data_IF_892063380559
#
_entry.id   IF_892063380559
#
_cell.length_a   1.000
_cell.length_b   1.000
_cell.length_c   1.000
_cell.angle_alpha   90.00
_cell.angle_beta   90.00
_cell.angle_gamma   90.00
#
_symmetry.space_group_name_H-M   'P 1'
#
loop_
_entity.id
_entity.type
_entity.pdbx_description
1 polymer ?
#
# COMPACT_ATOMS: atom_id res chain seq x y z
N UNK A 1 25.02 -14.19 13.54
CA UNK A 1 23.03 -13.86 14.00
C UNK A 1 22.61 -13.11 12.56
N UNK A 2 21.46 -13.88 12.20
CA UNK A 2 20.87 -13.74 11.08
C UNK A 2 19.79 -12.49 11.59
N UNK A 3 20.12 -11.84 10.69
CA UNK A 3 19.02 -10.60 11.08
C UNK A 3 17.35 -10.92 10.65
N UNK A 4 16.64 -10.85 11.41
CA UNK A 4 15.14 -11.48 10.94
C UNK A 4 14.41 -10.37 10.40
N UNK A 5 14.31 -10.68 9.18
CA UNK A 5 13.26 -9.11 8.08
C UNK A 5 13.94 -8.11 7.76
N UNK A 6 15.62 -8.99 7.79
CA UNK A 6 16.42 -7.62 7.15
C UNK A 6 16.48 -6.58 8.30
N UNK A 7 16.09 -5.98 8.84
CA UNK A 7 15.89 -5.72 10.17
C UNK A 7 17.72 -4.92 10.58
N UNK A 8 17.61 -3.59 10.21
CA UNK A 8 18.63 -2.78 10.53
C UNK A 8 20.05 -3.02 8.80
N UNK A 9 19.55 -3.75 8.42
CA UNK A 9 20.10 -3.93 7.12
C UNK A 9 20.36 -3.13 6.11
N UNK A 10 21.29 -2.34 5.49
CA UNK A 10 21.42 -1.41 4.09
C UNK A 10 21.46 -2.57 2.87
N UNK A 11 20.43 -2.61 2.47
CA UNK A 11 20.14 -3.77 0.96
C UNK A 11 20.88 -3.06 -0.21
N UNK A 12 20.52 -1.39 -0.15
CA UNK A 12 21.06 -0.30 -1.49
C UNK A 12 21.13 0.59 -1.01
N UNK A 13 21.55 1.49 -2.52
CA UNK A 13 21.51 3.26 -1.81
C UNK A 13 20.43 3.57 -2.43
N UNK A 14 19.58 4.77 -2.76
CA UNK A 14 19.11 5.47 -3.47
C UNK A 14 19.10 7.07 -3.48
N UNK A 15 18.18 7.29 -4.30
CA UNK A 15 18.79 9.01 -4.30
C UNK A 15 17.03 9.74 -4.43
N UNK A 16 16.57 8.55 -3.88
CA UNK A 16 14.47 9.02 -4.44
C UNK A 16 14.19 9.63 -3.17
N UNK A 17 14.11 8.73 -2.00
CA UNK A 17 14.18 9.16 -0.82
C UNK A 17 14.53 8.61 0.60
N UNK A 18 14.49 9.16 1.48
CA UNK A 18 15.24 9.23 2.21
C UNK A 18 13.92 9.43 3.85
N UNK A 19 13.52 8.81 5.05
CA UNK A 19 12.61 8.68 6.27
C UNK A 19 14.01 8.61 7.21
N UNK A 20 13.63 9.69 7.80
CA UNK A 20 14.37 9.90 8.87
C UNK A 20 13.64 9.86 9.84
N UNK A 21 13.53 8.79 11.01
CA UNK A 21 12.51 8.14 12.15
C UNK A 21 12.73 9.00 13.09
N UNK A 22 14.08 9.47 13.71
CA UNK A 22 14.23 9.95 14.65
C UNK A 22 13.92 11.58 14.56
N UNK A 23 13.80 11.79 13.31
CA UNK A 23 13.55 13.48 13.13
C UNK A 23 11.87 13.93 12.67
N UNK A 24 11.39 12.90 12.67
CA UNK A 24 9.95 12.76 11.91
C UNK A 24 10.13 13.51 10.40
N UNK A 25 10.92 13.10 9.88
CA UNK A 25 10.93 13.66 8.34
C UNK A 25 10.95 13.08 7.26
N UNK A 26 10.56 12.84 6.25
CA UNK A 26 10.53 12.59 4.53
C UNK A 26 10.59 13.37 4.10
N UNK A 27 11.90 12.88 3.09
CA UNK A 27 12.60 13.73 1.74
C UNK A 27 12.09 13.04 0.60
N UNK A 28 11.90 13.64 -0.39
CA UNK A 28 11.84 13.24 -1.49
C UNK A 28 12.72 13.96 -2.60
N UNK A 29 13.91 13.63 -3.15
CA UNK A 29 14.58 14.28 -4.14
C UNK A 29 15.64 15.55 -3.11
N UNK A 30 15.73 15.28 -2.40
CA UNK A 30 16.33 16.61 -1.24
C UNK A 30 15.29 17.50 -0.75
N UNK A 31 13.65 17.42 -1.28
CA UNK A 31 12.73 18.12 -0.64
C UNK A 31 12.13 17.36 0.55
N UNK A 32 11.93 18.57 1.84
CA UNK A 32 10.91 17.78 2.67
C UNK A 32 9.51 17.26 1.96
N UNK A 33 8.80 16.70 2.68
CA UNK A 33 7.51 16.76 2.08
C UNK A 33 6.75 17.79 2.46
N UNK A 34 6.54 18.55 3.58
CA UNK A 34 5.99 19.80 4.19
C UNK A 34 6.42 20.59 3.18
N UNK A 35 7.35 20.89 1.98
CA UNK A 35 7.52 21.73 1.02
C UNK A 35 6.57 21.29 -0.14
N UNK A 36 6.64 19.89 -0.25
CA UNK A 36 5.73 19.31 -1.65
C UNK A 36 4.25 19.65 -1.21
N UNK A 37 3.90 18.82 -0.12
CA UNK A 37 2.42 18.83 0.44
C UNK A 37 1.39 19.47 0.15
N UNK A 38 0.88 19.85 -0.88
CA UNK A 38 -0.50 21.67 -1.07
C UNK A 38 0.45 22.11 -1.42
N UNK A 39 1.37 22.18 -1.91
CA UNK A 39 2.22 23.02 -2.75
C UNK A 39 3.00 23.05 -4.33
N UNK A 40 2.86 21.58 -4.73
CA UNK A 40 2.87 20.70 -5.85
C UNK A 40 2.04 19.75 -5.81
N UNK A 41 1.84 19.89 -7.43
CA UNK A 41 0.68 18.94 -7.74
C UNK A 41 1.17 17.04 -7.50
N UNK A 42 0.53 15.76 -7.78
CA UNK A 42 1.05 14.94 -7.75
C UNK A 42 1.86 14.10 -9.01
N UNK A 43 1.42 14.69 -10.42
CA UNK A 43 2.44 14.84 -11.25
C UNK A 43 3.61 15.28 -11.27
N UNK A 44 3.74 16.27 -10.33
CA UNK A 44 5.20 17.34 -10.58
C UNK A 44 6.03 16.15 -9.02
N UNK A 45 5.29 15.50 -8.56
CA UNK A 45 5.97 14.57 -7.29
C UNK A 45 6.05 13.46 -8.54
N UNK A 46 5.40 12.45 -9.28
CA UNK A 46 6.33 11.56 -10.33
C UNK A 46 6.92 11.89 -10.55
N UNK A 47 7.24 13.26 -11.72
CA UNK A 47 8.31 13.90 -12.30
C UNK A 47 9.41 13.74 -11.56
N UNK A 48 9.38 14.54 -10.45
CA UNK A 48 10.17 14.56 -9.39
C UNK A 48 11.24 13.19 -9.29
N UNK A 49 10.43 11.95 -8.68
CA UNK A 49 11.08 10.88 -8.74
C UNK A 49 11.45 10.51 -10.00
N UNK A 50 11.04 10.75 -10.48
CA UNK A 50 11.96 10.08 -11.99
C UNK A 50 12.86 10.54 -12.75
N UNK A 51 13.10 12.04 -12.34
CA UNK A 51 13.82 12.70 -12.95
C UNK A 51 15.06 13.28 -11.95
N UNK A 52 14.78 13.16 -10.94
CA UNK A 52 15.36 13.77 -9.60
C UNK A 52 15.38 15.09 -9.69
N UNK A 53 14.52 15.77 -9.96
CA UNK A 53 14.06 17.69 -10.17
C UNK A 53 12.73 17.65 -10.61
N UNK A 54 12.16 19.05 -9.73
CA UNK A 54 10.81 19.13 -10.37
C UNK A 54 10.98 19.54 -11.51
N UNK A 55 9.86 20.03 -12.72
CA UNK A 55 9.51 20.12 -14.09
C UNK A 55 9.78 21.75 -13.85
N UNK A 56 10.11 22.34 -15.03
CA UNK A 56 9.52 23.61 -15.50
C UNK A 56 8.39 22.97 -16.50
N UNK A 57 7.78 24.44 -17.20
CA UNK A 57 6.49 24.49 -17.27
C UNK A 57 6.19 23.63 -18.74
N UNK A 58 7.46 23.51 -19.67
CA UNK A 58 7.56 23.40 -20.60
C UNK A 58 7.81 21.29 -20.32
N UNK A 59 8.53 20.92 -19.29
CA UNK A 59 8.78 19.76 -18.87
C UNK A 59 7.29 19.42 -18.45
N UNK A 60 6.93 19.74 -17.47
CA UNK A 60 5.32 19.29 -16.78
C UNK A 60 4.36 19.22 -18.13
N UNK A 61 4.11 20.19 -18.70
CA UNK A 61 3.42 19.54 -20.04
C UNK A 61 3.53 18.94 -20.93
N UNK A 62 4.47 18.38 -21.18
CA UNK A 62 4.95 17.79 -21.79
C UNK A 62 4.51 16.25 -21.06
N UNK A 63 5.22 15.97 -19.33
CA UNK A 63 5.30 14.83 -19.16
C UNK A 63 3.20 14.90 -19.06
N UNK A 64 2.92 15.46 -18.51
CA UNK A 64 1.36 15.83 -18.43
C UNK A 64 0.46 14.88 -19.83
N UNK A 65 1.11 15.25 -20.60
CA UNK A 65 0.32 14.29 -22.37
C UNK A 65 0.78 13.20 -22.10
N UNK A 66 1.77 12.97 -22.01
CA UNK A 66 2.83 11.42 -21.69
C UNK A 66 1.52 10.77 -21.16
N UNK A 67 1.83 11.36 -19.71
CA UNK A 67 1.01 9.95 -18.50
C UNK A 67 -0.51 9.96 -19.07
N UNK A 68 -1.45 11.66 -19.70
CA UNK A 68 -3.25 11.22 -19.75
C UNK A 68 -2.89 10.34 -21.14
N UNK A 69 -1.96 10.66 -22.08
CA UNK A 69 -2.47 9.66 -23.08
C UNK A 69 -2.37 8.17 -23.13
N UNK A 70 -1.63 7.87 -21.62
CA UNK A 70 -1.98 6.25 -21.70
C UNK A 70 -3.13 5.55 -20.69
N UNK A 71 -3.70 6.48 -19.97
CA UNK A 71 -5.18 6.47 -20.00
C UNK A 71 -6.04 5.21 -20.36
N UNK A 72 -5.57 4.68 -21.07
CA UNK A 72 -6.88 3.87 -21.99
C UNK A 72 -6.53 2.98 -21.62
N UNK A 73 -7.06 1.56 -20.96
CA UNK A 73 -7.06 0.37 -21.13
C UNK A 73 -7.07 -0.52 -22.30
N UNK A 74 -6.44 -1.12 -23.07
CA UNK A 74 -6.68 -2.61 -23.22
C UNK A 74 -7.95 -3.17 -23.26
N UNK A 75 -9.13 -3.19 -24.75
CA UNK A 75 -10.38 -3.89 -24.67
C UNK A 75 -10.58 -5.19 -23.61
N UNK A 76 -9.40 -6.11 -23.85
CA UNK A 76 -8.76 -7.37 -22.68
C UNK A 76 -9.07 -7.39 -21.28
N UNK A 77 -8.39 -6.14 -21.11
CA UNK A 77 -8.44 -5.80 -19.59
C UNK A 77 -10.18 -5.37 -18.83
N UNK A 78 -10.58 -4.30 -19.72
CA UNK A 78 -11.69 -4.04 -19.55
C UNK A 78 -12.63 -5.09 -19.60
N UNK A 79 -12.49 -6.71 -20.37
CA UNK A 79 -13.80 -7.60 -20.54
C UNK A 79 -12.98 -8.20 -19.34
N UNK A 80 -12.03 -8.71 -19.12
CA UNK A 80 -11.95 -9.09 -17.50
C UNK A 80 -11.84 -8.30 -15.71
N UNK A 81 -12.57 -7.14 -16.27
CA UNK A 81 -12.36 -6.05 -15.03
C UNK A 81 -13.76 -6.55 -14.95
N UNK A 82 -14.80 -6.66 -16.10
CA UNK A 82 -16.02 -6.56 -15.94
C UNK A 82 -16.73 -7.88 -15.83
N UNK A 83 -15.72 -8.76 -16.13
CA UNK A 83 -15.97 -10.46 -15.76
C UNK A 83 -15.36 -11.12 -14.63
N UNK A 84 -14.70 -10.02 -13.75
CA UNK A 84 -14.23 -10.10 -12.59
C UNK A 84 -15.20 -10.16 -11.05
N UNK A 85 -15.13 -11.85 -10.31
CA UNK A 85 -16.09 -11.72 -9.21
C UNK A 85 -16.53 -9.92 -8.32
N UNK A 86 -17.53 -9.91 -8.47
CA UNK A 86 -18.13 -9.16 -7.51
C UNK A 86 -17.27 -8.64 -6.41
N UNK A 87 -17.37 -9.82 -5.42
CA UNK A 87 -16.97 -9.75 -4.13
C UNK A 87 -15.27 -9.89 -4.23
N UNK A 88 -14.71 -10.24 -5.34
CA UNK A 88 -13.29 -9.74 -5.40
C UNK A 88 -12.77 -8.83 -4.51
N UNK A 89 -11.93 -8.62 -3.38
CA UNK A 89 -11.00 -8.04 -3.24
C UNK A 89 -10.48 -6.65 -4.89
N UNK A 90 -10.45 -5.51 -4.48
CA UNK A 90 -10.21 -4.76 -5.57
C UNK A 90 -8.48 -4.74 -5.56
N UNK A 91 -7.68 -5.50 -4.59
CA UNK A 91 -6.29 -5.51 -4.65
C UNK A 91 -5.78 -6.94 -5.56
N UNK A 92 -7.02 -7.99 -5.73
CA UNK A 92 -6.73 -9.03 -6.13
C UNK A 92 -6.80 -8.49 -8.02
N UNK A 93 -8.23 -7.89 -7.98
CA UNK A 93 -8.18 -7.35 -9.99
C UNK A 93 -7.18 -6.38 -10.46
N UNK A 94 -6.54 -5.63 -9.22
CA UNK A 94 -5.37 -4.69 -9.75
C UNK A 94 -4.52 -5.63 -10.14
N UNK A 95 -4.02 -6.07 -8.85
CA UNK A 95 -2.40 -7.07 -9.46
C UNK A 95 -2.81 -7.99 -10.78
N UNK A 96 -3.73 -8.43 -10.94
CA UNK A 96 -4.01 -9.36 -12.11
C UNK A 96 -4.42 -8.69 -13.25
N UNK A 97 -4.72 -7.46 -13.41
CA UNK A 97 -4.90 -6.40 -14.25
C UNK A 97 -3.86 -6.12 -14.80
N UNK A 98 -2.78 -5.36 -13.97
CA UNK A 98 -1.73 -4.74 -13.89
C UNK A 98 -0.10 -5.81 -14.13
N UNK A 99 -0.57 -7.17 -14.02
CA UNK A 99 0.06 -8.37 -14.78
C UNK A 99 -0.39 -8.44 -16.38
N UNK A 100 -1.59 -8.68 -16.65
CA UNK A 100 -2.51 -8.66 -18.51
C UNK A 100 -1.50 -7.57 -18.76
N UNK A 101 -1.61 -6.49 -18.45
CA UNK A 101 -1.39 -5.50 -19.41
C UNK A 101 0.07 -5.36 -20.15
N UNK A 102 0.90 -6.83 -18.90
CA UNK A 102 2.22 -6.87 -19.44
C UNK A 102 2.02 -7.68 -21.37
N UNK A 103 1.19 -8.41 -21.34
CA UNK A 103 0.38 -8.89 -22.66
C UNK A 103 0.02 -8.36 -24.06
N UNK A 104 -0.01 -6.68 -23.13
CA UNK A 104 -0.62 -5.79 -24.63
C UNK A 104 0.08 -4.88 -24.76
N UNK A 105 1.62 -4.87 -24.18
CA UNK A 105 2.66 -3.78 -24.09
C UNK A 105 3.46 -3.84 -25.97
N UNK A 106 3.11 -2.65 -26.15
CA UNK A 106 3.47 -2.81 -27.71
C UNK A 106 5.31 -2.93 -28.14
N UNK A 107 5.99 -2.71 -26.93
CA UNK A 107 7.35 -2.89 -26.51
C UNK A 107 7.29 -4.75 -25.99
N UNK A 108 6.86 -5.76 -26.35
CA UNK A 108 6.63 -7.06 -25.88
C UNK A 108 7.62 -7.69 -26.61
N UNK A 109 8.77 -8.12 -25.82
CA UNK A 109 9.65 -8.92 -27.01
C UNK A 109 11.08 -8.16 -27.24
N UNK A 110 10.70 -6.83 -27.06
CA UNK A 110 11.97 -6.06 -27.44
C UNK A 110 13.00 -6.11 -25.96
N UNK A 111 14.49 -5.60 -26.30
CA UNK A 111 15.35 -5.05 -25.35
C UNK A 111 14.87 -4.05 -24.44
N UNK A 112 14.56 -4.19 -23.38
CA UNK A 112 14.68 -3.35 -22.34
C UNK A 112 15.49 -2.05 -21.75
N UNK A 113 15.16 -1.21 -22.95
CA UNK A 113 16.14 0.20 -22.88
C UNK A 113 15.55 1.13 -21.90
N UNK A 114 16.09 1.95 -21.65
CA UNK A 114 15.95 3.00 -20.59
C UNK A 114 14.65 3.69 -21.12
N UNK A 115 14.21 4.06 -22.32
CA UNK A 115 13.35 4.33 -22.54
C UNK A 115 11.57 3.67 -23.00
N UNK A 116 11.87 2.33 -23.31
CA UNK A 116 11.24 1.58 -23.32
C UNK A 116 10.75 1.36 -21.37
N UNK A 117 11.51 1.21 -20.87
CA UNK A 117 10.66 1.21 -19.66
C UNK A 117 10.38 2.45 -18.89
N UNK A 118 10.84 3.54 -19.20
CA UNK A 118 10.27 4.77 -19.03
C UNK A 118 8.67 5.05 -19.67
N UNK A 119 8.79 4.45 -20.87
CA UNK A 119 6.96 4.33 -21.51
C UNK A 119 6.26 3.55 -20.44
N UNK A 120 6.66 2.19 -20.36
CA UNK A 120 6.06 1.25 -19.06
C UNK A 120 5.95 1.91 -18.02
N UNK A 121 6.46 2.39 -17.03
CA UNK A 121 6.47 3.12 -16.32
C UNK A 121 5.04 4.68 -16.33
N UNK A 122 5.09 5.59 -17.72
CA UNK A 122 3.93 6.20 -17.70
C UNK A 122 2.82 5.52 -17.94
N UNK A 123 3.02 4.39 -18.71
CA UNK A 123 1.81 3.28 -19.04
C UNK A 123 1.35 3.26 -17.90
N UNK A 124 2.09 2.25 -16.50
CA UNK A 124 1.36 1.50 -15.87
C UNK A 124 0.79 2.89 -14.64
N UNK A 125 0.91 3.73 -14.32
CA UNK A 125 0.82 4.86 -14.15
C UNK A 125 -0.37 6.06 -13.96
N UNK A 126 -0.40 5.76 -15.43
CA UNK A 126 -1.91 6.36 -16.18
C UNK A 126 -2.95 5.71 -16.11
N UNK A 127 -2.68 4.18 -16.12
CA UNK A 127 -3.50 3.16 -16.10
C UNK A 127 -4.11 2.61 -14.59
N UNK A 128 -3.54 2.37 -13.84
CA UNK A 128 -3.55 2.12 -12.24
C UNK A 128 -5.24 2.67 -11.75
N UNK A 129 -4.90 3.93 -12.08
CA UNK A 129 -6.36 4.26 -11.28
C UNK A 129 -7.32 4.03 -12.10
N UNK A 130 -7.08 3.73 -13.32
CA UNK A 130 -8.20 3.48 -14.19
C UNK A 130 -9.26 2.21 -13.88
N UNK A 131 -7.95 1.18 -13.47
CA UNK A 131 -8.42 -0.28 -13.10
C UNK A 131 -9.04 -0.39 -11.78
N UNK A 132 -8.75 0.76 -10.52
CA UNK A 132 -9.16 0.69 -9.60
C UNK A 132 -10.66 0.87 -9.11
N UNK A 133 -11.06 2.32 -10.05
CA UNK A 133 -12.60 2.94 -10.32
C UNK A 133 -12.82 2.34 -11.02
N UNK A 134 -12.75 1.52 -12.89
CA UNK A 134 -13.57 0.69 -13.15
C UNK A 134 -13.80 -0.66 -12.20
N UNK A 135 -13.33 -1.67 -11.90
CA UNK A 135 -13.74 -2.34 -11.04
C UNK A 135 -14.75 -1.94 -9.92
N UNK A 136 -14.40 -1.14 -9.44
CA UNK A 136 -15.61 -0.39 -7.97
C UNK A 136 -17.10 -0.31 -8.97
N UNK A 137 -17.21 0.23 -10.40
CA UNK A 137 -17.70 0.58 -10.86
C UNK A 137 -18.78 -0.63 -11.82
N UNK A 138 -17.70 -1.89 -11.93
CA UNK A 138 -18.35 -2.72 -12.63
C UNK A 138 -19.00 -3.74 -11.84
N UNK A 139 -18.19 -3.89 -10.57
CA UNK A 139 -18.53 -4.77 -9.68
C UNK A 139 -20.26 -4.40 -9.11
N UNK A 140 -20.20 -2.72 -8.82
CA UNK A 140 -21.69 -2.36 -8.55
C UNK A 140 -22.81 -1.99 -9.88
N UNK A 141 -22.70 -2.74 -11.13
CA UNK A 141 -23.59 -2.78 -12.02
C UNK A 141 -23.25 -1.34 -12.91
N UNK A 142 -22.45 -0.66 -12.33
CA UNK A 142 -22.55 0.73 -13.13
C UNK A 142 -21.76 0.71 -14.03
N UNK A 143 -22.06 1.84 -15.35
CA UNK A 143 -21.40 2.16 -16.54
C UNK A 143 -19.99 2.59 -16.16
N UNK A 144 -18.99 2.34 -17.11
CA UNK A 144 -17.69 2.35 -17.29
C UNK A 144 -18.09 4.25 -17.83
N UNK A 145 -17.10 5.06 -17.06
CA UNK A 145 -16.89 6.26 -18.00
C UNK A 145 -16.14 6.61 -18.98
N UNK A 146 -15.80 7.14 -20.08
CA UNK A 146 -14.82 7.14 -20.62
C UNK A 146 -13.39 7.79 -20.21
N UNK A 147 -12.34 7.36 -20.42
CA UNK A 147 -11.28 8.14 -19.94
C UNK A 147 -11.31 9.65 -20.39
N UNK A 148 -10.89 10.79 -19.65
CA UNK A 148 -10.53 12.00 -19.97
C UNK A 148 -8.90 12.52 -19.87
N UNK A 149 -8.39 12.91 -21.24
CA UNK A 149 -7.45 13.65 -20.84
C UNK A 149 -7.26 15.46 -20.39
N UNK A 150 -8.21 15.92 -19.90
CA UNK A 150 -8.63 17.55 -19.39
C UNK A 150 -8.24 16.95 -17.47
N UNK A 151 -8.49 15.70 -17.31
CA UNK A 151 -8.96 15.88 -15.86
C UNK A 151 -7.06 15.67 -15.12
N UNK A 152 -7.06 16.47 -14.04
CA UNK A 152 -5.58 15.99 -12.94
C UNK A 152 -5.98 14.26 -12.51
N UNK A 153 -4.88 14.03 -12.55
CA UNK A 153 -4.99 12.26 -11.98
C UNK A 153 -5.85 12.44 -10.57
N UNK A 154 -5.88 12.75 -10.05
CA UNK A 154 -6.69 13.32 -8.58
C UNK A 154 -8.38 13.13 -9.17
N UNK A 155 -8.49 14.01 -9.78
CA UNK A 155 -9.87 14.40 -10.58
C UNK A 155 -10.39 13.35 -11.42
N UNK A 156 -9.41 12.77 -12.38
CA UNK A 156 -9.95 11.73 -13.12
C UNK A 156 -10.41 10.63 -12.49
N UNK A 157 -9.53 9.86 -11.43
CA UNK A 157 -9.81 8.90 -10.34
C UNK A 157 -11.39 9.10 -9.71
N UNK A 158 -11.70 10.19 -8.98
CA UNK A 158 -12.89 10.66 -8.72
C UNK A 158 -14.05 10.67 -9.94
N UNK A 159 -13.60 10.87 -10.88
CA UNK A 159 -14.55 11.39 -11.54
C UNK A 159 -14.73 10.00 -12.22
N UNK A 160 -13.75 8.67 -12.49
CA UNK A 160 -14.06 7.57 -12.78
C UNK A 160 -14.92 6.69 -11.83
N UNK A 161 -14.53 6.35 -10.24
CA UNK A 161 -15.08 6.05 -9.96
C UNK A 161 -16.50 6.30 -9.30
N UNK A 162 -16.94 7.82 -9.42
CA UNK A 162 -18.20 8.70 -8.93
C UNK A 162 -19.23 8.34 -10.35
N UNK A 163 -18.72 8.22 -11.52
CA UNK A 163 -19.07 8.47 -13.00
C UNK A 163 -19.57 10.02 -13.14
N UNK A 164 -19.45 11.08 -12.46
CA UNK A 164 -19.20 12.47 -12.62
C UNK A 164 -18.11 13.51 -12.22
N UNK A 165 -17.78 14.58 -12.59
CA UNK A 165 -16.97 15.31 -12.13
C UNK A 165 -17.12 15.48 -10.55
N UNK A 166 -16.15 15.32 -9.30
CA UNK A 166 -16.33 15.83 -7.99
C UNK A 166 -16.02 17.55 -7.85
N UNK A 167 -15.99 17.88 -7.01
CA UNK A 167 -16.00 19.22 -6.41
C UNK A 167 -14.10 19.48 -6.66
N UNK A 168 -14.02 20.78 -7.10
CA UNK A 168 -12.23 20.61 -7.00
C UNK A 168 -11.65 20.41 -5.53
N UNK A 169 -12.17 20.93 -4.20
CA UNK A 169 -12.07 20.69 -3.09
C UNK A 169 -11.37 19.24 -2.86
N UNK A 170 -12.83 18.18 -3.34
CA UNK A 170 -12.48 16.83 -2.89
C UNK A 170 -11.13 16.29 -3.74
N UNK A 171 -10.84 16.72 -5.38
CA UNK A 171 -9.74 16.61 -6.43
C UNK A 171 -8.07 17.41 -5.07
N UNK A 172 -8.28 18.32 -5.12
CA UNK A 172 -7.28 18.54 -3.98
C UNK A 172 -6.63 17.96 -2.78
N UNK A 173 -7.57 17.49 -2.17
CA UNK A 173 -7.62 17.02 -0.98
C UNK A 173 -6.87 15.36 -1.21
N UNK A 174 -7.16 14.93 -2.63
CA UNK A 174 -7.24 13.21 -2.80
C UNK A 174 -5.48 13.35 -3.46
N UNK A 175 -5.51 14.61 -4.64
CA UNK A 175 -4.23 14.91 -4.92
C UNK A 175 -3.11 14.75 -3.64
N UNK A 176 -3.26 15.78 -3.32
CA UNK A 176 -2.45 16.03 -1.50
C UNK A 176 -2.55 14.40 -1.03
N UNK A 177 -2.72 13.87 -1.02
CA UNK A 177 -2.85 12.23 -0.50
C UNK A 177 -2.01 11.78 -1.01
N UNK A 178 -2.10 11.58 -2.19
CA UNK A 178 -1.48 11.41 -3.63
C UNK A 178 0.24 11.43 -3.43
N UNK A 179 0.50 12.68 -3.33
CA UNK A 179 1.51 13.25 -3.28
C UNK A 179 2.67 12.63 -1.88
N UNK A 180 1.85 12.87 -0.49
CA UNK A 180 2.19 11.90 0.80
C UNK A 180 1.92 10.47 0.85
N UNK A 181 1.57 9.82 0.09
CA UNK A 181 1.67 8.58 -0.19
C UNK A 181 2.84 8.13 -1.22
N UNK A 182 3.13 8.58 -2.30
CA UNK A 182 4.24 8.52 -3.54
C UNK A 182 4.81 7.94 -3.56
N UNK A 183 6.24 8.35 -1.97
CA UNK A 183 6.95 6.96 -1.99
C UNK A 183 7.22 7.22 -0.16
N UNK A 184 8.10 5.93 0.35
CA UNK A 184 8.54 5.71 1.67
C UNK A 184 9.42 5.20 1.47
N UNK A 185 10.64 5.15 1.06
CA UNK A 185 12.37 4.74 0.89
C UNK A 185 11.95 3.41 0.81
N UNK A 186 12.74 1.92 1.26
CA UNK A 186 12.69 0.82 1.39
C UNK A 186 11.80 0.13 2.17
N UNK A 187 10.49 0.47 2.13
CA UNK A 187 9.32 -0.11 2.64
C UNK A 187 8.87 -1.70 2.03
N UNK A 188 8.22 -2.78 2.32
CA UNK A 188 7.99 -3.79 1.91
C UNK A 188 7.67 -3.97 0.26
N UNK A 189 6.53 -3.25 -0.25
CA UNK A 189 6.66 -3.39 -1.49
C UNK A 189 7.43 -2.74 -2.36
N UNK A 190 8.35 -1.60 -1.77
CA UNK A 190 9.11 -1.09 -2.71
C UNK A 190 10.44 -2.28 -2.71
N UNK A 191 10.98 -2.76 -1.62
CA UNK A 191 11.82 -3.61 -1.91
C UNK A 191 11.75 -5.10 -2.93
N UNK A 192 10.06 -5.42 -2.66
CA UNK A 192 9.54 -6.63 -3.92
C UNK A 192 9.99 -6.17 -5.10
N UNK A 193 9.17 -4.97 -5.29
CA UNK A 193 9.93 -4.52 -6.65
C UNK A 193 11.18 -4.59 -7.26
N UNK A 194 12.11 -4.29 -5.95
CA UNK A 194 13.62 -4.19 -6.63
C UNK A 194 14.03 -5.86 -6.61
N UNK A 195 13.70 -6.24 -6.15
CA UNK A 195 13.76 -7.69 -5.74
C UNK A 195 13.49 -8.58 -6.95
N UNK A 196 12.09 -7.80 -7.64
CA UNK A 196 11.46 -8.64 -8.74
C UNK A 196 12.53 -8.57 -10.14
N UNK A 197 12.65 -6.87 -10.18
CA UNK A 197 13.44 -6.26 -11.41
C UNK A 197 15.02 -6.54 -11.53
N UNK A 198 15.20 -6.82 -10.51
CA UNK A 198 17.09 -7.13 -10.29
C UNK A 198 17.17 -8.65 -11.50
N UNK A 199 16.23 -9.18 -11.70
CA UNK A 199 16.19 -10.08 -12.15
C UNK A 199 16.08 -10.40 -13.80
N UNK A 200 16.39 -8.89 -13.78
CA UNK A 200 16.05 -8.22 -15.12
C UNK A 200 14.60 -9.08 -16.27
N UNK A 201 13.53 -9.15 -14.89
CA UNK A 201 12.52 -9.16 -15.48
C UNK A 201 11.50 -8.58 -16.34
N UNK A 202 10.73 -8.11 -17.04
CA UNK A 202 9.92 -7.21 -17.09
C UNK A 202 9.40 -6.16 -16.10
N UNK A 203 9.06 -5.09 -16.21
CA UNK A 203 8.56 -3.96 -15.53
C UNK A 203 6.76 -4.18 -14.58
N UNK A 204 6.24 -5.11 -15.91
CA UNK A 204 4.79 -5.34 -15.12
C UNK A 204 4.75 -6.18 -13.99
N UNK A 205 6.13 -7.20 -13.95
CA UNK A 205 6.08 -7.77 -13.19
C UNK A 205 6.55 -7.50 -11.76
N UNK A 206 7.71 -6.64 -11.96
CA UNK A 206 8.36 -5.94 -10.75
C UNK A 206 7.00 -5.50 -9.94
N UNK A 207 5.66 -4.59 -10.24
CA UNK A 207 4.63 -3.46 -10.17
C UNK A 207 3.50 -4.89 -9.41
N UNK A 208 3.54 -5.67 -10.02
CA UNK A 208 2.66 -6.86 -10.09
C UNK A 208 3.27 -7.48 -8.58
N UNK A 209 4.67 -7.68 -8.37
CA UNK A 209 4.71 -8.23 -6.83
C UNK A 209 4.91 -7.00 -5.74
N UNK A 210 4.91 -5.94 -6.29
CA UNK A 210 4.78 -4.50 -5.45
C UNK A 210 3.41 -4.88 -4.97
N UNK A 211 2.49 -4.52 -5.84
CA UNK A 211 0.53 -4.75 -5.40
C UNK A 211 0.78 -5.85 -4.48
N UNK A 212 1.35 -7.08 -4.67
CA UNK A 212 0.93 -8.06 -4.32
C UNK A 212 1.40 -8.48 -2.69
N UNK A 213 2.55 -7.43 -2.42
CA UNK A 213 3.18 -7.41 -1.18
C UNK A 213 2.13 -6.27 -0.51
N UNK A 214 2.00 -5.07 -1.19
CA UNK A 214 1.32 -4.24 -0.34
C UNK A 214 -0.32 -4.72 0.32
N UNK A 215 -1.21 -5.59 -0.68
CA UNK A 215 -1.77 -6.42 -0.12
C UNK A 215 -1.72 -6.92 1.47
N UNK A 216 -0.29 -7.30 1.48
CA UNK A 216 -0.43 -8.28 3.00
C UNK A 216 -1.21 -7.47 4.10
N UNK A 217 -1.88 -7.69 5.12
CA UNK A 217 -1.76 -6.62 6.38
C UNK A 217 -1.28 -6.48 7.12
N UNK A 218 0.20 -6.31 6.63
CA UNK A 218 0.94 -6.12 7.83
C UNK A 218 1.69 -4.97 7.28
N UNK A 219 1.06 -4.74 5.86
CA UNK A 219 1.48 -3.20 5.41
C UNK A 219 0.68 -3.06 4.95
N UNK A 220 -0.07 -2.20 4.05
CA UNK A 220 -0.91 -1.52 3.17
C UNK A 220 -2.77 -1.57 4.05
N UNK A 221 -3.00 -2.47 4.49
CA UNK A 221 -4.69 -2.54 5.17
C UNK A 221 -4.19 -1.85 6.82
N UNK A 222 -3.36 -1.14 6.55
CA UNK A 222 -3.34 -0.58 8.40
C UNK A 222 -4.76 0.59 8.06
N UNK A 223 -5.25 1.66 7.37
CA UNK A 223 -5.97 2.98 6.78
C UNK A 223 -7.98 1.59 6.72
N UNK A 224 -7.65 0.52 6.39
CA UNK A 224 -9.17 -0.03 6.55
C UNK A 224 -9.11 -0.42 7.91
N UNK A 225 -8.21 -0.69 8.25
CA UNK A 225 -8.64 -1.08 9.81
C UNK A 225 -8.76 -0.22 10.72
N UNK A 226 -8.21 0.99 10.37
CA UNK A 226 -8.47 2.18 11.36
C UNK A 226 -10.13 2.24 10.88
N UNK A 227 -11.00 2.65 9.64
CA UNK A 227 -12.44 3.07 9.40
C UNK A 227 -12.64 1.74 9.98
N UNK A 228 -12.91 0.59 9.99
CA UNK A 228 -13.20 -0.60 11.01
C UNK A 228 -13.40 -0.15 11.85
N UNK A 229 -12.00 0.21 13.09
CA UNK A 229 -12.03 0.29 14.47
C UNK A 229 -13.08 1.75 14.70
N UNK A 230 -12.99 2.38 14.08
CA UNK A 230 -14.40 3.94 14.38
C UNK A 230 -15.33 3.36 13.85
N UNK A 231 -15.74 2.86 12.83
CA UNK A 231 -17.13 1.83 12.90
C UNK A 231 -17.69 1.28 14.25
N UNK A 232 -17.05 0.65 14.48
CA UNK A 232 -16.78 -0.59 15.99
C UNK A 232 -17.00 0.52 16.93
N UNK A 233 -16.41 1.26 17.10
CA UNK A 233 -16.60 2.19 17.91
C UNK A 233 -17.79 3.06 18.52
N UNK A 234 -18.53 3.41 16.92
CA UNK A 234 -19.63 4.21 16.69
C UNK A 234 -19.88 5.51 17.19
N UNK A 235 -19.24 6.03 18.07
CA UNK A 235 -19.50 7.29 18.98
C UNK A 235 -18.30 7.97 19.56
N UNK A 236 -18.31 9.14 19.58
CA UNK A 236 -16.81 9.93 20.38
C UNK A 236 -16.98 9.19 22.11
N UNK A 237 -18.18 9.07 22.39
CA UNK A 237 -18.38 8.88 23.91
C UNK A 237 -17.91 7.53 24.38
N UNK A 238 -17.58 6.62 23.56
CA UNK A 238 -17.15 5.21 23.92
C UNK A 238 -15.87 5.22 23.68
N UNK A 239 -14.90 5.82 22.82
CA UNK A 239 -13.82 6.18 22.35
C UNK A 239 -12.72 5.53 23.69
N UNK A 240 -12.78 6.18 25.13
CA UNK A 240 -12.27 5.86 25.76
C UNK A 240 -12.48 4.68 26.40
N UNK A 241 -13.16 4.02 26.87
CA UNK A 241 -13.57 3.12 27.46
C UNK A 241 -13.20 1.88 26.01
N UNK A 242 -13.55 2.14 24.88
CA UNK A 242 -12.68 0.98 23.57
C UNK A 242 -11.38 1.04 23.85
N UNK A 243 -10.86 2.28 23.82
CA UNK A 243 -9.27 2.23 23.98
C UNK A 243 -9.12 1.69 25.64
N UNK A 244 -9.51 1.71 26.46
CA UNK A 244 -8.82 0.84 27.73
C UNK A 244 -9.03 -0.35 27.30
N UNK A 245 -10.53 -0.75 27.19
CA UNK A 245 -10.37 -2.10 26.64
C UNK A 245 -9.24 -3.32 25.90
N UNK A 246 -9.24 -2.55 24.96
CA UNK A 246 -8.11 -2.48 23.76
C UNK A 246 -6.35 -3.08 24.50
N UNK A 247 -6.43 -1.94 25.02
CA UNK A 247 -4.70 -1.75 26.04
C UNK A 247 -4.68 -2.71 26.60
N UNK A 248 -5.63 -2.99 27.68
CA UNK A 248 -5.61 -4.64 28.86
C UNK A 248 -5.85 -5.62 28.36
N UNK A 249 -6.27 -5.64 27.09
CA UNK A 249 -6.42 -7.11 26.26
C UNK A 249 -5.13 -7.47 25.31
N UNK A 250 -3.71 -6.03 25.59
CA UNK A 250 -2.54 -6.06 24.57
C UNK A 250 -2.69 -6.03 23.02
N UNK A 251 -3.99 -5.76 22.30
CA UNK A 251 -4.22 -5.35 21.32
C UNK A 251 -4.07 -4.19 20.85
N UNK A 252 -3.44 -3.91 19.39
CA UNK A 252 -2.60 -2.64 18.77
C UNK A 252 -3.91 -1.98 18.19
N UNK A 253 -4.16 -0.69 18.47
CA UNK A 253 -4.75 0.23 17.70
C UNK A 253 -4.45 1.01 16.76
N UNK A 254 -4.99 0.45 15.59
CA UNK A 254 -4.84 0.57 14.28
C UNK A 254 -4.48 2.05 14.07
N UNK A 255 -3.65 2.31 13.39
CA UNK A 255 -2.92 3.61 12.45
C UNK A 255 -2.08 4.23 13.63
N UNK A 256 -1.94 3.92 14.63
CA UNK A 256 -0.89 4.13 16.05
C UNK A 256 -0.13 3.24 15.88
N UNK A 257 1.36 4.29 16.21
CA UNK A 257 2.74 3.66 15.84
C UNK A 257 3.24 4.01 14.87
N UNK A 258 4.57 3.92 14.64
CA UNK A 258 5.22 3.90 13.18
C UNK A 258 6.52 2.68 13.52
N UNK A 259 7.29 1.69 12.26
CA UNK A 259 7.98 1.06 12.56
C UNK A 259 9.35 1.97 12.74
N UNK A 260 9.14 3.22 11.53
CA UNK A 260 10.28 4.01 11.51
C UNK A 260 10.38 5.22 12.14
N UNK A 261 9.50 6.22 12.02
CA UNK A 261 9.67 6.89 12.86
C UNK A 261 8.93 6.98 14.25
N UNK A 262 10.09 7.38 15.32
CA UNK A 262 10.06 7.52 16.51
C UNK A 262 9.15 8.22 17.23
N UNK A 263 9.02 9.79 16.49
CA UNK A 263 8.20 10.95 16.60
C UNK A 263 7.02 10.92 15.76
N UNK A 264 6.32 11.70 16.07
CA UNK A 264 5.06 12.15 14.03
C UNK A 264 5.41 11.88 13.46
N UNK A 265 4.61 11.18 12.45
CA UNK A 265 5.09 10.61 11.03
C UNK A 265 4.58 11.99 10.32
N UNK A 266 5.14 12.53 9.62
CA UNK A 266 4.95 14.15 8.86
C UNK A 266 3.81 14.24 8.10
N UNK A 267 3.59 13.15 7.73
CA UNK A 267 2.59 12.96 7.01
C UNK A 267 1.37 13.57 7.43
N UNK A 268 1.20 12.50 8.82
CA UNK A 268 0.03 12.89 9.90
C UNK A 268 -0.71 14.36 9.43
N UNK A 269 -0.25 15.37 10.07
CA UNK A 269 -0.74 16.75 10.23
C UNK A 269 -1.25 17.07 8.90
N UNK A 270 -0.62 16.88 7.76
CA UNK A 270 -1.53 17.44 6.48
C UNK A 270 -2.89 16.88 6.51
N UNK A 271 -3.53 15.44 6.58
CA UNK A 271 -4.17 14.55 6.50
C UNK A 271 -5.36 15.09 7.39
N UNK A 272 -4.44 14.92 8.57
CA UNK A 272 -5.88 15.53 9.87
C UNK A 272 -6.11 16.74 9.45
N UNK A 273 -5.45 17.63 8.95
CA UNK A 273 -6.06 19.48 8.47
C UNK A 273 -7.51 19.22 7.80
N UNK A 274 -6.86 18.01 6.50
CA UNK A 274 -7.75 18.17 5.25
C UNK A 274 -8.93 16.99 5.67
N UNK A 275 -9.10 16.23 6.64
CA UNK A 275 -10.50 15.49 7.92
C UNK A 275 -11.06 16.27 8.48
N UNK A 276 -10.53 17.01 8.99
CA UNK A 276 -11.70 18.46 9.57
C UNK A 276 -12.29 18.86 8.85
N UNK A 277 -11.73 19.42 7.79
CA UNK A 277 -12.45 20.55 6.39
C UNK A 277 -13.06 19.64 6.52
N UNK A 278 -12.51 18.42 5.50
CA UNK A 278 -13.79 17.93 4.90
C UNK A 278 -15.22 17.15 5.75
N UNK A 279 -14.93 16.78 6.98
CA UNK A 279 -15.92 16.60 7.99
C UNK A 279 -16.84 17.53 8.47
N UNK A 280 -16.17 18.62 8.27
CA UNK A 280 -16.63 19.77 8.72
C UNK A 280 -18.16 20.23 7.40
N UNK A 281 -17.28 19.98 6.31
CA UNK A 281 -18.50 20.34 5.16
C UNK A 281 -19.39 19.58 5.10
N UNK A 282 -18.86 17.99 5.11
CA UNK A 282 -20.21 17.09 5.05
C UNK A 282 -21.56 17.14 6.13
N UNK A 283 -20.70 17.83 7.64
CA UNK A 283 -21.51 17.57 8.14
C UNK A 283 -21.79 16.43 9.28
N UNK A 284 -20.50 15.57 9.00
CA UNK A 284 -20.19 14.52 9.68
C UNK A 284 -18.94 14.44 10.54
N UNK A 285 -18.71 15.56 11.72
CA UNK A 285 -17.58 15.69 12.50
C UNK A 285 -17.36 14.33 13.39
N UNK A 286 -18.30 13.55 13.44
CA UNK A 286 -18.07 12.29 14.56
C UNK A 286 -16.45 11.90 14.37
N UNK A 287 -16.32 11.38 13.05
CA UNK A 287 -15.37 10.55 12.18
C UNK A 287 -13.34 10.79 13.12
N UNK A 288 -14.01 12.54 12.52
CA UNK A 288 -12.41 13.27 13.18
C UNK A 288 -12.48 13.46 14.61
N UNK A 289 -13.62 13.71 15.28
CA UNK A 289 -13.49 13.70 16.60
C UNK A 289 -13.20 12.44 17.70
N UNK A 290 -14.00 11.48 17.00
CA UNK A 290 -13.43 10.24 17.80
C UNK A 290 -11.73 9.79 17.08
N UNK A 291 -11.34 9.94 15.86
CA UNK A 291 -9.89 9.87 15.78
C UNK A 291 -8.82 11.01 16.35
N UNK A 292 -9.44 12.20 16.95
CA UNK A 292 -8.15 13.53 17.41
C UNK A 292 -8.31 12.65 18.94
N UNK A 293 -9.68 11.85 19.83
CA UNK A 293 -9.47 11.86 20.75
C UNK A 293 -8.87 10.85 20.97
N UNK A 294 -8.91 9.32 20.23
CA UNK A 294 -8.18 8.36 19.95
C UNK A 294 -6.41 8.46 19.90
N UNK A 295 -6.03 9.71 19.07
CA UNK A 295 -4.67 10.30 18.88
C UNK A 295 -4.32 11.21 20.34
N UNK A 296 -4.89 11.24 21.26
CA UNK A 296 -4.91 11.38 22.32
C UNK A 296 -4.76 11.11 23.16
N UNK A 297 -5.40 10.05 23.83
CA UNK A 297 -5.53 8.89 24.77
C UNK A 297 -4.26 7.99 24.45
N UNK A 298 -3.74 7.71 23.14
CA UNK A 298 -2.74 6.68 22.51
C UNK A 298 -1.08 7.59 22.79
N UNK A 299 -1.45 9.33 22.75
CA UNK A 299 -0.06 10.01 23.26
C UNK A 299 -0.08 10.10 25.26
N UNK A 300 -0.95 10.32 25.37
CA UNK A 300 -0.77 9.98 26.75
C UNK A 300 -0.36 8.59 27.76
N UNK A 301 -0.94 7.60 27.11
CA UNK A 301 -1.32 6.31 27.63
C UNK A 301 0.05 5.69 27.42
N UNK A 302 0.45 5.69 26.28
CA UNK A 302 1.44 5.11 25.49
C UNK A 302 3.09 5.47 24.98
N UNK A 303 2.65 7.35 24.93
CA UNK A 303 3.26 8.15 23.91
C UNK A 303 3.62 7.39 22.58
N UNK A 304 2.63 7.18 22.08
CA UNK A 304 2.59 6.45 20.59
C UNK A 304 1.84 7.86 19.92
N UNK A 305 2.10 7.77 18.49
CA UNK A 305 1.44 9.22 17.54
C UNK A 305 0.98 8.14 16.09
N UNK A 306 -0.08 8.98 16.40
CA UNK A 306 -0.77 8.66 14.99
C UNK A 306 0.51 8.72 13.93
N UNK A 307 0.05 7.97 12.48
CA UNK A 307 0.62 7.59 11.46
C UNK A 307 -0.01 8.16 10.29
N UNK A 308 0.48 8.13 9.42
CA UNK A 308 -0.55 8.36 7.46
C UNK A 308 -1.34 7.70 7.63
N UNK A 309 -1.62 6.38 7.90
CA UNK A 309 -2.97 5.17 7.44
C UNK A 309 -4.16 6.19 8.24
N UNK A 310 -4.09 6.28 9.81
CA UNK A 310 -4.63 7.09 10.48
C UNK A 310 -5.82 8.08 10.31
N UNK A 311 -5.01 9.24 9.25
CA UNK A 311 -6.41 10.18 9.10
C UNK A 311 -6.36 10.16 7.76
N UNK A 312 -5.58 9.36 6.81
CA UNK A 312 -6.40 8.70 5.85
C UNK A 312 -7.58 8.13 5.15
N UNK A 313 -7.76 7.12 6.55
CA UNK A 313 -9.12 6.44 6.49
C UNK A 313 -10.22 7.89 6.88
N UNK A 314 -10.09 8.47 7.73
CA UNK A 314 -11.01 9.72 7.62
C UNK A 314 -11.43 10.31 6.51
N UNK A 315 -10.08 10.79 6.19
CA UNK A 315 -9.68 11.80 4.43
C UNK A 315 -10.67 11.05 3.33
N UNK A 316 -10.32 9.59 3.42
CA UNK A 316 -11.38 9.24 1.79
C UNK A 316 -12.53 8.71 2.56
N UNK A 317 -13.05 8.07 3.83
CA UNK A 317 -13.93 8.18 4.17
C UNK A 317 -15.03 9.64 3.82
N UNK A 318 -14.88 10.66 4.39
CA UNK A 318 -15.40 12.01 3.98
C UNK A 318 -15.26 12.00 2.48
N UNK A 319 -13.96 11.71 1.47
CA UNK A 319 -14.77 11.50 0.22
C UNK A 319 -15.79 10.76 -0.49
N UNK A 320 -16.31 9.81 0.29
CA UNK A 320 -16.96 8.75 -0.09
C UNK A 320 -16.50 7.78 -0.82
N UNK A 321 -15.67 7.27 -0.35
CA UNK A 321 -14.48 6.60 -0.72
C UNK A 321 -14.95 5.11 -0.26
N UNK A 322 -15.06 4.18 -0.91
CA UNK A 322 -15.56 2.92 -0.21
C UNK A 322 -14.10 2.32 0.51
N UNK A 323 -14.35 1.98 1.63
CA UNK A 323 -13.62 1.19 2.58
C UNK A 323 -12.45 0.18 1.80
N UNK A 324 -12.69 -0.91 0.95
CA UNK A 324 -11.93 -1.73 0.42
C UNK A 324 -11.26 -1.13 -0.81
N UNK A 325 -11.47 0.51 -1.49
CA UNK A 325 -10.50 0.66 -1.97
C UNK A 325 -9.76 1.71 -1.56
N UNK A 326 -9.62 1.81 0.02
CA UNK A 326 -8.03 2.33 0.33
C UNK A 326 -6.80 1.72 0.49
N UNK A 327 -6.69 0.94 0.48
CA UNK A 327 -5.53 0.44 -0.12
C UNK A 327 -5.13 0.19 -1.90
N UNK A 328 -6.33 -0.13 -2.29
CA UNK A 328 -5.89 0.32 -4.02
C UNK A 328 -5.58 1.72 -3.80
N UNK A 329 -6.10 2.78 -3.86
CA UNK A 329 -5.92 4.33 -3.83
C UNK A 329 -4.19 4.58 -3.30
N UNK A 330 -4.04 4.14 -2.15
CA UNK A 330 -2.62 3.57 -1.51
C UNK A 330 -1.54 3.47 -2.96
N UNK A 331 -1.92 2.00 -3.36
CA UNK A 331 -1.75 1.82 -4.34
C UNK A 331 -1.30 2.50 -5.51
N UNK A 332 -2.50 3.19 -5.79
CA UNK A 332 -2.30 4.42 -7.15
C UNK A 332 -1.60 5.29 -7.06
N UNK A 333 -1.33 6.08 -5.56
CA UNK A 333 -0.18 6.58 -5.57
C UNK A 333 1.02 6.49 -5.02
N UNK A 334 1.50 5.16 -4.20
CA UNK A 334 2.49 4.03 -4.39
C UNK A 334 3.64 3.97 -5.61
N UNK A 335 2.24 4.37 -7.07
CA UNK A 335 2.98 3.26 -8.32
C UNK A 335 3.42 4.41 -8.79
N UNK A 336 4.30 5.38 -8.69
CA UNK A 336 5.06 6.46 -8.81
C UNK A 336 6.50 5.64 -8.07
N UNK A 337 5.87 5.88 -6.86
CA UNK A 337 7.55 5.88 -6.27
C UNK A 337 8.36 3.84 -6.46
N UNK A 338 7.00 3.12 -6.56
CA UNK A 338 7.46 1.74 -7.13
C UNK A 338 8.34 1.96 -8.33
N UNK A 339 8.07 2.83 -9.59
CA UNK A 339 8.38 2.45 -10.56
C UNK A 339 9.82 4.04 -10.81
N UNK A 340 9.95 4.79 -9.94
CA UNK A 340 10.92 5.24 -9.59
C UNK A 340 12.29 4.31 -9.24
N UNK A 341 11.65 3.30 -8.59
CA UNK A 341 12.58 2.17 -7.92
C UNK A 341 13.47 1.64 -8.46
N UNK A 342 12.09 1.04 -9.57
CA UNK A 342 12.51 0.09 -10.73
C UNK A 342 13.49 0.68 -11.74
N UNK A 343 12.95 2.23 -12.12
CA UNK A 343 14.38 2.43 -12.93
C UNK A 343 15.46 2.68 -12.23
N UNK A 344 15.40 3.23 -11.08
CA UNK A 344 16.78 3.71 -10.46
C UNK A 344 17.27 1.92 -9.96
N UNK A 345 16.66 0.90 -10.18
CA UNK A 345 17.58 -0.39 -9.98
C UNK A 345 18.16 -0.91 -11.11
N UNK A 346 17.45 -0.65 -12.32
CA UNK A 346 17.81 -0.45 -13.76
C UNK A 346 19.06 0.23 -14.00
N UNK A 347 19.25 1.44 -13.75
CA UNK A 347 20.41 2.18 -13.50
C UNK A 347 22.04 1.16 -13.63
N UNK A 348 21.51 0.61 -12.20
CA UNK A 348 23.15 0.29 -11.15
C UNK A 348 22.61 -1.49 -11.27
N UNK A 349 22.02 -2.13 -12.01
CA UNK A 349 21.18 -3.47 -11.84
C UNK A 349 22.09 -4.00 -10.89
N UNK A 350 21.92 -4.75 -9.91
CA UNK A 350 22.61 -6.21 -9.08
C UNK A 350 21.18 -7.02 -8.37
N UNK A 351 21.20 -8.48 -9.04
CA UNK A 351 20.72 -9.36 -8.37
C UNK A 351 20.67 -9.68 -6.84
N UNK A 352 19.54 -9.21 -6.21
CA UNK A 352 19.70 -9.27 -5.22
C UNK A 352 19.12 -10.76 -4.77
N UNK A 353 20.38 -11.24 -4.34
CA UNK A 353 20.46 -13.26 -3.64
C UNK A 353 21.19 -13.16 -2.56
N UNK A 354 20.39 -12.91 -1.15
CA UNK A 354 21.10 -13.28 0.26
C UNK A 354 21.10 -14.46 0.29
N UNK A 355 22.30 -14.76 1.50
CA UNK A 355 22.53 -16.74 1.74
C UNK A 355 21.51 -16.73 2.81
N UNK A 356 21.50 -18.15 3.09
CA UNK A 356 19.99 -18.43 4.38
C UNK A 356 21.22 -19.50 4.97
N UNK A 357 20.86 -19.28 6.73
CA UNK A 357 21.74 -20.61 7.72
C UNK A 357 20.80 -21.52 7.31
N UNK A 358 21.19 -23.06 6.99
CA UNK A 358 20.13 -23.87 6.74
C UNK A 358 20.49 -24.75 8.13
N UNK A 359 19.67 -24.72 9.20
CA UNK A 359 18.63 -25.01 10.09
C UNK A 359 18.83 -26.75 10.12
N UNK A 360 18.29 -27.60 9.09
CA UNK A 360 17.80 -28.53 8.99
C UNK A 360 18.78 -30.00 9.17
N UNK A 361 18.42 -31.10 9.33
CA UNK A 361 19.25 -32.00 9.55
C UNK A 361 20.49 -32.05 8.55
N UNK A 362 21.64 -32.40 9.40
CA UNK A 362 23.35 -32.30 8.20
C UNK A 362 23.59 -33.54 6.85
N UNK A 363 24.06 -33.58 6.10
CA UNK A 363 24.05 -34.18 5.19
C UNK A 363 24.38 -35.11 5.61
N UNK A 364 23.74 -36.81 5.08
CA UNK A 364 23.85 -38.23 5.56
C UNK A 364 23.13 -39.22 5.27
N UNK A 365 22.06 -38.43 5.00
CA UNK A 365 20.69 -39.45 4.39
C UNK A 365 20.96 -40.00 3.66
N UNK A 366 20.28 -41.22 3.49
CA UNK A 366 19.88 -42.45 2.26
C UNK A 366 19.04 -42.09 2.01
N UNK A 367 18.12 -42.27 0.60
CA UNK A 367 17.09 -42.28 0.39
C UNK A 367 16.66 -43.71 0.25
N UNK A 368 15.77 -44.21 0.71
CA UNK A 368 15.01 -45.40 1.12
C UNK A 368 13.80 -45.73 0.07
N UNK A 369 13.87 -46.42 -0.63
CA UNK A 369 12.80 -47.13 -1.61
C UNK A 369 11.53 -46.97 -1.04
N UNK A 370 10.35 -46.23 -2.06
CA UNK A 370 9.04 -45.84 -1.01
C UNK A 370 8.36 -46.81 0.06
N UNK A 371 8.45 -48.41 -1.09
CA UNK A 371 7.96 -48.99 -0.08
C UNK A 371 8.73 -49.40 1.23
N UNK A 372 9.92 -49.17 1.12
CA UNK A 372 10.84 -49.44 2.66
C UNK A 372 10.38 -48.28 3.50
N UNK A 373 9.74 -47.34 3.49
CA UNK A 373 10.10 -45.75 3.64
C UNK A 373 8.87 -46.02 5.09
N UNK A 374 9.10 -46.44 6.30
CA UNK A 374 8.46 -46.58 7.50
C UNK A 374 7.50 -45.35 7.77
N UNK A 375 6.32 -45.01 7.84
CA UNK A 375 5.31 -44.30 8.56
C UNK A 375 5.81 -43.64 9.80
N UNK A 376 6.78 -42.73 9.89
CA UNK A 376 6.99 -41.80 11.44
C UNK A 376 6.40 -41.15 11.46
N UNK A 377 4.61 -41.62 11.93
CA UNK A 377 4.21 -40.97 13.25
C UNK A 377 5.09 -40.17 13.99
N UNK A 378 5.67 -38.96 13.72
CA UNK A 378 5.84 -37.96 14.46
C UNK A 378 5.31 -37.99 15.95
N UNK A 379 5.70 -39.00 16.79
CA UNK A 379 5.60 -38.56 18.43
C UNK A 379 5.69 -36.87 18.60
N UNK A 380 4.34 -36.33 18.22
CA UNK A 380 4.65 -34.70 18.77
C UNK A 380 5.14 -34.75 20.73
N UNK A 381 6.06 -33.83 20.70
CA UNK A 381 7.39 -34.20 21.77
C UNK A 381 6.73 -33.67 22.86
N UNK A 382 6.84 -34.29 24.00
CA UNK A 382 7.08 -33.63 25.63
C UNK A 382 5.58 -32.60 25.20
N UNK A 383 4.64 -32.86 25.91
CA UNK A 383 3.58 -32.23 26.77
C UNK A 383 4.50 -31.84 28.04
N UNK A 384 4.79 -30.24 28.26
CA UNK A 384 4.89 -30.17 29.71
C UNK A 384 3.64 -30.41 30.46
N UNK A 385 3.78 -31.09 31.18
CA UNK A 385 2.32 -31.60 32.09
C UNK A 385 2.58 -30.00 33.06
N UNK A 386 1.19 -28.95 32.83
CA UNK A 386 1.14 -28.24 33.81
C UNK A 386 0.34 -28.92 34.61
N UNK A 387 0.91 -29.41 36.20
CA UNK A 387 -0.17 -29.72 37.36
C UNK A 387 -0.95 -28.81 37.93
N UNK A 388 -1.97 -28.79 37.47
CA UNK A 388 -3.19 -27.93 38.16
C UNK A 388 -3.32 -28.85 39.70
N UNK A 389 -2.47 -27.83 40.49
CA UNK A 389 -2.97 -29.16 41.78
C UNK A 389 -4.44 -28.68 42.45
N UNK A 390 -5.23 -29.72 42.89
CA UNK A 390 -6.88 -29.64 43.23
C UNK A 390 -7.98 -29.83 42.00
N UNK A 391 -8.35 -31.08 41.43
CA UNK A 391 -9.69 -31.34 40.78
C UNK A 391 -9.99 -32.35 39.74
N UNK A 392 -10.72 -33.26 39.47
CA UNK A 392 -11.26 -34.04 39.04
C UNK A 392 -10.96 -34.01 37.59
N UNK A 393 -10.12 -34.92 37.12
CA UNK A 393 -10.34 -35.46 35.96
C UNK A 393 -11.52 -35.85 35.01
N UNK A 394 -11.51 -35.18 33.71
CA UNK A 394 -13.14 -35.76 32.97
C UNK A 394 -12.02 -35.93 31.51
N UNK A 395 -11.81 -37.24 31.37
CA UNK A 395 -11.71 -37.64 30.10
C UNK A 395 -12.78 -37.54 29.13
N UNK A 396 -12.22 -36.69 28.35
CA UNK A 396 -13.52 -36.26 26.69
C UNK A 396 -12.82 -37.22 25.52
N UNK A 397 -13.01 -38.38 25.04
CA UNK A 397 -12.33 -39.25 24.25
C UNK A 397 -13.22 -38.75 22.99
N UNK A 398 -12.28 -38.17 21.73
CA UNK A 398 -12.52 -37.68 20.60
C UNK A 398 -11.91 -39.47 19.63
N UNK A 399 -13.20 -39.79 19.81
CA UNK A 399 -13.29 -40.57 18.20
C UNK A 399 -14.95 -40.05 17.96
N UNK A 400 -14.30 -40.07 16.29
CA UNK A 400 -15.78 -39.62 15.15
C UNK A 400 -15.91 -38.21 15.02
N UNK A 401 -15.54 -37.46 14.22
CA UNK A 401 -15.51 -37.15 12.74
C UNK A 401 -14.56 -36.97 12.12
#
# INVERSE_FOLDING_TARGET
>A
MTAKGLEGIVANTTRLSDVIGDKGQLIYCGYDINELAGKVSYKEVVYLLWHNKLPNRGELDTFTRELRGTRKLPQPVIDFIKAAPRDALPMDVMRTAISMLGLYDPDMGKEATPEINRRRAVSITGKIGVIAAYFHRARNGKSLPPVRDDLTEAEHFLYLMCGEPQSKEASDTLDVAFVLHADHGMNASTFSARVTISTLTDFYSAITAAIGTLKGPLHGGANEGVIHMLEEIGSEDKVDAYIDEQLAQKKKIMGIGHRVYKTLDPRAPHLRAMAIKLSEKIGEPKWIRMSERIAELMKEKKNLNANVDFYSATVYHSLGIPTDLFTPIFAVARCSGWCAHVLEELEDNRLYRPLSEYVGESVGKKVVPIDDRVCFVRRAARFVSFRPENGPSHFISLQDR
#
